data_IF_534860404914
#
_entry.id   IF_534860404914
#
_cell.length_a   1.000
_cell.length_b   1.000
_cell.length_c   1.000
_cell.angle_alpha   90.00
_cell.angle_beta   90.00
_cell.angle_gamma   90.00
#
_symmetry.space_group_name_H-M   'P 1'
#
loop_
_entity.id
_entity.type
_entity.pdbx_description
1 polymer ?
#
# COMPACT_ATOMS: atom_id res chain seq x y z
N UNK A 1 4.89 0.57 -9.13
CA UNK A 1 4.45 1.19 -7.93
C UNK A 1 3.47 0.08 -7.20
N UNK A 2 3.05 -0.10 -6.02
CA UNK A 2 2.52 -0.93 -5.24
C UNK A 2 1.46 -0.07 -4.48
N UNK A 3 0.47 -1.04 -4.00
CA UNK A 3 -0.58 -0.89 -2.79
C UNK A 3 -0.86 -1.74 -2.29
N UNK A 4 -0.93 -1.26 -0.77
CA UNK A 4 -0.90 -2.08 0.56
C UNK A 4 -1.58 -1.71 1.49
N UNK A 5 -2.43 -2.31 2.01
CA UNK A 5 -3.29 -2.40 3.56
C UNK A 5 -2.37 -3.09 4.70
N UNK A 6 -2.32 -2.21 5.41
CA UNK A 6 -1.59 -3.12 6.45
C UNK A 6 -3.14 -3.75 7.54
N UNK A 7 -1.97 -4.42 8.59
CA UNK A 7 -3.50 -5.04 9.33
C UNK A 7 -4.41 -3.90 10.21
N UNK A 8 -4.23 -2.83 9.89
CA UNK A 8 -4.70 -2.09 11.21
C UNK A 8 -6.01 -1.54 10.22
N UNK A 9 -5.57 -1.31 8.27
CA UNK A 9 -6.78 -1.22 7.53
C UNK A 9 -6.18 0.36 7.08
N UNK A 10 -5.12 0.71 7.64
CA UNK A 10 -4.40 1.97 6.61
C UNK A 10 -3.98 1.48 5.20
N UNK A 11 -4.32 2.18 4.31
CA UNK A 11 -4.00 1.89 2.87
C UNK A 11 -2.66 3.00 2.62
N UNK A 12 -1.78 2.58 1.70
CA UNK A 12 -0.99 3.57 1.00
C UNK A 12 -0.15 3.06 0.11
N UNK A 13 0.34 3.83 -0.89
CA UNK A 13 1.30 3.63 -2.31
C UNK A 13 2.57 3.57 -1.83
N UNK A 14 3.15 2.77 -2.57
CA UNK A 14 4.49 2.79 -2.49
C UNK A 14 5.09 2.64 -3.96
N UNK A 15 6.37 3.46 -3.72
CA UNK A 15 7.02 3.42 -5.59
C UNK A 15 7.75 2.17 -5.54
N UNK A 16 8.13 1.40 -4.46
CA UNK A 16 9.14 0.14 -4.33
C UNK A 16 8.50 -0.66 -3.64
N UNK A 17 9.03 -2.13 -3.86
CA UNK A 17 7.32 -2.88 -3.25
C UNK A 17 7.72 -3.17 -1.72
N UNK A 18 6.99 -2.91 -1.08
CA UNK A 18 7.22 -2.85 0.66
C UNK A 18 7.24 -4.28 1.06
N UNK A 19 7.89 -4.09 2.40
CA UNK A 19 8.31 -5.69 3.04
C UNK A 19 7.07 -5.60 4.74
N UNK A 20 6.45 -6.83 4.59
CA UNK A 20 5.99 -7.19 5.75
C UNK A 20 6.95 -6.81 6.75
N UNK A 21 6.91 -6.56 7.93
CA UNK A 21 6.91 -6.33 9.53
C UNK A 21 6.22 -6.82 10.16
N UNK A 22 6.44 -7.99 10.66
CA UNK A 22 5.60 -7.78 12.12
C UNK A 22 6.10 -7.34 13.45
N UNK A 23 7.42 -6.96 13.50
CA UNK A 23 7.59 -6.69 14.43
C UNK A 23 7.63 -5.15 15.04
N UNK A 24 7.55 -4.84 13.62
CA UNK A 24 7.06 -2.84 13.85
C UNK A 24 5.14 -2.67 13.39
N UNK A 25 4.59 -4.01 14.33
CA UNK A 25 2.91 -3.61 14.32
C UNK A 25 2.15 -4.24 13.26
N UNK A 26 2.72 -5.38 12.34
CA UNK A 26 1.79 -5.73 11.30
C UNK A 26 1.66 -4.67 10.16
N UNK A 27 3.10 -3.97 9.52
CA UNK A 27 2.74 -3.00 8.65
C UNK A 27 3.68 -3.53 7.68
N UNK A 28 3.34 -2.57 6.49
CA UNK A 28 4.48 -2.64 5.36
C UNK A 28 5.34 -1.67 5.45
N UNK A 29 6.88 -2.06 5.04
CA UNK A 29 7.86 -1.36 5.05
C UNK A 29 8.62 -0.80 3.79
N UNK A 30 9.26 0.31 3.83
CA UNK A 30 9.76 0.73 2.48
C UNK A 30 11.13 1.81 2.61
N UNK A 31 11.94 1.56 1.87
CA UNK A 31 12.61 2.90 1.71
C UNK A 31 12.25 3.93 1.69
N UNK A 32 11.55 3.87 0.92
CA UNK A 32 10.76 5.52 0.66
C UNK A 32 9.88 5.73 1.68
N UNK A 33 9.68 6.95 1.57
CA UNK A 33 8.18 7.46 2.73
C UNK A 33 6.42 6.71 1.88
N UNK A 34 5.22 5.98 2.12
CA UNK A 34 4.52 5.68 1.72
C UNK A 34 3.70 7.19 1.50
N UNK A 35 2.36 6.85 0.72
CA UNK A 35 1.64 7.78 0.52
C UNK A 35 0.48 7.42 0.74
N UNK A 36 0.29 7.77 2.23
CA UNK A 36 -0.92 7.74 2.49
C UNK A 36 -2.27 7.72 1.86
N UNK A 37 -3.53 6.92 1.90
CA UNK A 37 -4.75 7.26 0.90
C UNK A 37 -5.93 7.37 1.69
N UNK A 38 -6.99 7.67 1.68
CA UNK A 38 -8.06 7.25 2.84
C UNK A 38 -8.40 5.91 2.58
N UNK A 39 -8.66 5.52 4.01
CA UNK A 39 -9.00 3.83 4.18
C UNK A 39 -9.93 3.35 3.47
N UNK A 40 -10.80 4.14 3.15
CA UNK A 40 -12.39 4.02 2.53
C UNK A 40 -12.07 3.59 0.74
N UNK A 41 -11.11 3.92 0.93
CA UNK A 41 -10.63 3.84 -0.89
C UNK A 41 -10.26 2.56 -1.26
N UNK A 42 -10.40 2.18 -2.67
CA UNK A 42 -10.09 0.68 -2.96
C UNK A 42 -10.16 -0.47 -1.88
N UNK A 43 -11.79 -0.75 -1.51
CA UNK A 43 -11.83 -1.79 -0.53
C UNK A 43 -11.30 -2.93 -0.96
N UNK A 44 -11.50 -3.42 -2.42
CA UNK A 44 -10.80 -4.39 -2.94
C UNK A 44 -9.52 -4.96 -2.10
N UNK A 45 -8.48 -3.60 -1.99
CA UNK A 45 -7.25 -4.21 -1.69
C UNK A 45 -7.37 -4.41 -0.25
N UNK A 46 -6.83 -5.52 0.19
CA UNK A 46 -7.42 -5.85 1.54
C UNK A 46 -5.88 -6.34 2.20
N UNK A 47 -5.21 -6.68 3.67
CA UNK A 47 -4.41 -6.70 4.10
C UNK A 47 -3.98 -8.42 3.85
N UNK A 48 -4.63 -9.38 3.31
CA UNK A 48 -4.22 -10.88 2.71
C UNK A 48 -3.69 -10.59 1.10
N UNK A 49 -4.23 -9.81 -0.05
CA UNK A 49 -4.10 -9.66 -0.96
C UNK A 49 -2.87 -8.79 -0.98
N UNK A 50 -2.52 -7.62 -0.18
CA UNK A 50 -1.25 -7.01 0.19
C UNK A 50 0.10 -7.32 -0.17
N UNK A 51 1.18 -7.06 -0.79
CA UNK A 51 1.13 -5.76 -1.52
C UNK A 51 0.66 -6.35 -2.88
N UNK A 52 0.17 -4.94 -3.91
CA UNK A 52 -0.47 -5.65 -4.89
C UNK A 52 0.36 -4.80 -6.07
N UNK A 53 0.72 -5.00 -6.95
CA UNK A 53 1.36 -4.17 -7.89
C UNK A 53 0.14 -3.25 -8.62
N UNK A 54 0.28 -2.01 -8.66
CA UNK A 54 -0.56 -1.58 -9.78
C UNK A 54 0.25 -0.31 -10.71
N UNK A 55 -0.30 -0.13 -11.38
CA UNK A 55 0.28 0.77 -12.80
C UNK A 55 -0.74 2.13 -12.41
N UNK A 56 0.21 3.22 -12.09
CA UNK A 56 -0.19 4.46 -12.45
C UNK A 56 -0.08 5.26 -13.79
N UNK A 57 -1.54 5.55 -14.52
CA UNK A 57 -1.46 6.16 -15.55
C UNK A 57 -1.92 7.72 -16.07
N UNK A 58 -1.02 8.12 -16.25
CA UNK A 58 -1.29 9.73 -16.05
C UNK A 58 -2.15 9.82 -16.78
N UNK A 59 -3.28 10.51 -16.78
CA UNK A 59 -4.47 10.25 -17.85
C UNK A 59 -4.22 11.88 -18.62
N UNK A 60 -3.76 12.25 -19.36
CA UNK A 60 -4.03 13.83 -19.92
C UNK A 60 -5.04 14.05 -20.66
N UNK A 61 -5.37 14.65 -20.86
CA UNK A 61 -6.92 15.64 -21.04
C UNK A 61 -6.65 16.52 -22.39
#
# INVERSE_FOLDING_TARGET
MWIARDKQGMLAIFEDKPTYSHKNGDIWLTADFPFYIDKNKFPEVTFENSPMEVELKLIEK
#
